data_IF_108670840296
#
_entry.id   IF_108670840296
#
_cell.length_a   1.000
_cell.length_b   1.000
_cell.length_c   1.000
_cell.angle_alpha   90.00
_cell.angle_beta   90.00
_cell.angle_gamma   90.00
#
_symmetry.space_group_name_H-M   'P 1'
#
loop_
_entity.id
_entity.type
_entity.pdbx_description
1 polymer ?
#
# COMPACT_ATOMS: atom_id res chain seq x y z
N UNK A 1 42.28 -23.60 40.61
CA UNK A 1 41.35 -24.47 39.90
C UNK A 1 42.26 -25.07 39.12
N UNK A 2 41.83 -26.48 39.08
CA UNK A 2 42.17 -28.02 38.36
C UNK A 2 41.99 -27.61 37.12
N UNK A 3 42.88 -27.65 36.41
CA UNK A 3 43.33 -28.75 35.32
C UNK A 3 42.38 -29.66 34.55
N UNK A 4 42.51 -30.06 33.20
CA UNK A 4 42.13 -30.69 32.43
C UNK A 4 41.11 -30.97 31.33
N UNK A 5 41.47 -30.38 30.25
CA UNK A 5 41.73 -30.88 28.81
C UNK A 5 41.26 -32.44 28.75
N UNK A 6 40.12 -32.27 27.51
CA UNK A 6 39.40 -33.58 27.15
C UNK A 6 39.44 -32.91 25.54
N UNK A 7 40.51 -33.09 24.08
CA UNK A 7 40.86 -34.21 23.56
C UNK A 7 39.88 -34.71 22.93
N UNK A 8 40.28 -34.13 21.67
CA UNK A 8 39.74 -33.91 20.20
C UNK A 8 40.35 -35.52 19.49
N UNK A 9 39.74 -36.26 19.12
CA UNK A 9 39.80 -37.49 18.78
C UNK A 9 38.71 -37.58 17.32
N UNK A 10 39.66 -38.77 16.39
CA UNK A 10 39.28 -39.01 15.17
C UNK A 10 39.00 -38.19 13.71
N UNK A 11 40.57 -37.82 13.39
CA UNK A 11 40.80 -37.68 12.18
C UNK A 11 41.62 -39.02 12.01
N UNK A 12 41.18 -39.71 11.34
CA UNK A 12 42.30 -41.01 10.06
C UNK A 12 41.60 -41.66 10.20
N UNK A 13 40.90 -42.16 8.89
CA UNK A 13 40.70 -43.08 7.99
C UNK A 13 40.92 -42.91 6.34
N UNK A 14 41.64 -42.72 5.95
CA UNK A 14 41.52 -42.74 4.36
C UNK A 14 42.80 -43.23 3.68
N UNK A 15 42.25 -44.16 2.62
CA UNK A 15 43.30 -44.98 1.83
C UNK A 15 43.14 -46.63 1.80
N UNK A 16 43.10 -47.21 0.80
CA UNK A 16 43.42 -46.97 -0.48
C UNK A 16 42.85 -48.17 -1.53
N UNK A 17 42.21 -48.07 -2.41
CA UNK A 17 42.51 -48.68 -4.07
C UNK A 17 42.02 -50.08 -3.76
N UNK A 18 41.29 -50.15 -4.53
CA UNK A 18 41.24 -51.31 -5.88
C UNK A 18 41.09 -50.84 -7.37
N UNK A 19 41.77 -50.88 -8.45
CA UNK A 19 41.86 -50.33 -9.32
C UNK A 19 41.66 -51.52 -10.37
N UNK A 20 41.41 -51.07 -11.71
CA UNK A 20 40.58 -51.85 -12.67
C UNK A 20 39.06 -52.00 -12.87
N UNK A 21 39.00 -50.97 -13.95
CA UNK A 21 39.32 -51.78 -15.21
C UNK A 21 38.33 -50.43 -16.57
N UNK A 22 38.53 -50.24 -17.42
CA UNK A 22 37.82 -49.62 -18.46
C UNK A 22 36.47 -49.60 -19.27
N UNK A 23 36.23 -48.42 -19.55
CA UNK A 23 35.51 -47.83 -20.80
C UNK A 23 33.95 -48.35 -20.67
N UNK A 24 32.98 -47.48 -20.50
CA UNK A 24 32.15 -46.70 -21.42
C UNK A 24 31.56 -45.66 -21.31
N UNK A 25 32.16 -44.53 -22.96
CA UNK A 25 31.98 -43.48 -22.76
C UNK A 25 30.23 -43.62 -22.93
N UNK A 26 29.79 -42.20 -22.78
CA UNK A 26 28.55 -41.52 -23.16
C UNK A 26 27.33 -41.44 -22.31
N UNK A 27 27.34 -40.37 -21.02
CA UNK A 27 25.63 -39.88 -20.73
C UNK A 27 26.21 -38.69 -19.83
N UNK A 28 27.09 -38.02 -20.48
CA UNK A 28 27.57 -36.71 -19.56
C UNK A 28 26.73 -35.25 -20.50
N UNK A 29 25.85 -35.76 -21.37
CA UNK A 29 25.44 -34.42 -22.22
C UNK A 29 24.18 -33.90 -21.70
N UNK A 30 23.28 -34.84 -21.19
CA UNK A 30 21.63 -34.28 -21.45
C UNK A 30 21.75 -33.73 -20.06
N UNK A 31 22.45 -33.32 -18.75
CA UNK A 31 21.75 -32.77 -17.79
C UNK A 31 22.05 -31.48 -17.65
N UNK A 32 22.77 -30.56 -18.24
CA UNK A 32 22.80 -29.12 -17.98
C UNK A 32 21.44 -28.50 -18.89
N UNK A 33 20.68 -29.37 -19.40
CA UNK A 33 19.82 -28.30 -20.50
C UNK A 33 18.51 -28.12 -19.42
N UNK A 34 18.44 -29.06 -18.32
CA UNK A 34 17.86 -28.79 -17.57
C UNK A 34 17.67 -27.55 -16.15
N UNK A 35 18.83 -27.44 -16.18
CA UNK A 35 19.26 -26.13 -14.86
C UNK A 35 19.33 -24.87 -15.73
N UNK A 36 18.69 -24.43 -17.04
CA UNK A 36 18.41 -23.51 -17.81
C UNK A 36 17.06 -23.47 -18.42
N UNK A 37 16.24 -24.39 -17.77
CA UNK A 37 14.65 -24.23 -17.60
C UNK A 37 15.03 -23.25 -15.67
N UNK A 38 15.90 -22.94 -15.58
CA UNK A 38 15.70 -21.42 -14.56
C UNK A 38 14.84 -20.13 -15.28
N UNK A 39 13.55 -20.56 -15.60
CA UNK A 39 12.58 -19.20 -15.37
C UNK A 39 13.21 -18.51 -16.72
N UNK A 40 13.20 -19.17 -17.40
CA UNK A 40 12.49 -17.95 -19.10
C UNK A 40 10.90 -17.67 -18.72
N UNK A 41 10.74 -16.69 -18.07
CA UNK A 41 9.28 -16.16 -18.15
C UNK A 41 9.11 -15.67 -19.56
N UNK A 42 7.93 -15.82 -20.31
CA UNK A 42 8.04 -15.43 -21.47
C UNK A 42 7.88 -14.16 -21.41
N UNK A 43 8.15 -13.19 -22.50
CA UNK A 43 8.16 -11.92 -22.71
C UNK A 43 6.88 -11.03 -22.45
N UNK A 44 5.57 -11.66 -22.63
CA UNK A 44 4.55 -11.89 -22.15
C UNK A 44 4.59 -11.72 -20.78
N UNK A 45 4.99 -12.55 -19.80
CA UNK A 45 4.92 -12.73 -18.36
C UNK A 45 5.73 -11.95 -17.99
N UNK A 46 7.15 -11.42 -18.36
CA UNK A 46 7.89 -10.45 -17.91
C UNK A 46 7.08 -9.04 -17.92
N UNK A 47 6.34 -8.70 -18.69
CA UNK A 47 5.67 -7.89 -19.45
C UNK A 47 4.47 -7.15 -18.65
N UNK A 48 3.44 -8.37 -18.39
CA UNK A 48 2.51 -8.67 -17.23
C UNK A 48 3.16 -8.12 -15.74
N UNK A 49 4.32 -9.06 -15.60
CA UNK A 49 4.49 -8.98 -14.48
C UNK A 49 5.28 -6.99 -14.10
N UNK A 50 5.75 -6.32 -15.37
CA UNK A 50 6.56 -5.25 -14.61
C UNK A 50 5.01 -4.49 -14.83
N UNK A 51 4.19 -4.50 -15.55
CA UNK A 51 2.51 -3.80 -15.26
C UNK A 51 1.99 -3.89 -14.14
N UNK A 52 2.23 -5.18 -13.61
CA UNK A 52 2.00 -4.96 -12.13
C UNK A 52 2.34 -3.98 -10.95
N UNK A 53 3.26 -4.20 -11.18
CA UNK A 53 4.78 -4.04 -10.80
C UNK A 53 4.53 -1.85 -10.68
N UNK A 54 4.32 -1.10 -11.94
CA UNK A 54 3.66 -0.07 -11.58
C UNK A 54 2.59 0.20 -11.32
N UNK A 55 1.56 -0.34 -11.41
CA UNK A 55 0.08 -0.37 -11.29
C UNK A 55 0.22 -0.26 -9.84
N UNK A 56 1.12 -1.57 -8.89
CA UNK A 56 1.66 -1.34 -7.60
C UNK A 56 2.15 0.01 -7.41
N UNK A 57 2.88 0.64 -7.45
CA UNK A 57 3.83 1.53 -7.34
C UNK A 57 3.15 2.93 -7.52
N UNK A 58 2.27 2.91 -8.61
CA UNK A 58 1.12 4.07 -8.13
C UNK A 58 -0.32 3.89 -7.45
N UNK A 59 -0.46 2.51 -7.32
CA UNK A 59 -1.20 2.43 -6.28
C UNK A 59 -1.10 3.00 -4.64
N UNK A 60 0.32 2.49 -4.75
CA UNK A 60 0.92 3.05 -3.38
C UNK A 60 1.19 5.28 -3.39
N UNK A 61 1.21 4.82 -4.36
CA UNK A 61 1.55 6.88 -4.40
C UNK A 61 0.02 7.52 -3.94
N UNK A 62 -0.96 6.83 -4.94
CA UNK A 62 -2.44 7.77 -4.59
C UNK A 62 -2.67 7.02 -3.17
N UNK A 63 -2.82 5.99 -2.74
CA UNK A 63 -2.80 6.12 -0.94
C UNK A 63 -2.03 7.24 -0.33
N UNK A 64 -0.63 7.18 -0.42
CA UNK A 64 0.21 8.52 0.22
C UNK A 64 -0.50 9.69 0.04
N UNK A 65 -0.52 9.77 -1.30
CA UNK A 65 -1.51 11.40 -1.75
C UNK A 65 -2.76 11.37 -0.76
N UNK A 66 -3.22 10.54 -0.85
CA UNK A 66 -4.39 10.37 0.19
C UNK A 66 -4.41 10.41 1.36
N UNK A 67 -3.67 9.89 2.15
CA UNK A 67 -3.41 10.17 3.71
C UNK A 67 -2.64 11.78 3.77
N UNK A 68 -1.71 12.12 3.00
CA UNK A 68 -1.57 13.83 3.23
C UNK A 68 -2.57 14.35 3.17
N UNK A 69 -3.45 14.15 2.29
CA UNK A 69 -5.03 15.05 2.55
C UNK A 69 -5.78 15.11 3.63
N UNK A 70 -5.83 13.79 3.74
CA UNK A 70 -6.78 13.70 4.91
C UNK A 70 -5.85 14.29 6.44
N UNK A 71 -4.72 14.40 6.36
CA UNK A 71 -4.04 14.91 7.51
C UNK A 71 -3.91 16.73 7.44
N UNK A 72 -4.54 17.17 6.20
CA UNK A 72 -4.23 18.50 6.05
C UNK A 72 -5.25 18.77 6.46
N UNK A 73 -6.13 18.39 5.97
CA UNK A 73 -8.04 18.17 6.18
C UNK A 73 -7.86 18.61 7.66
N UNK A 74 -7.76 17.68 8.14
CA UNK A 74 -7.61 17.92 9.95
C UNK A 74 -6.80 18.48 10.39
N UNK A 75 -6.13 19.17 10.01
CA UNK A 75 -4.75 19.97 10.61
C UNK A 75 -5.53 21.34 10.37
N UNK A 76 -6.11 21.62 9.26
CA UNK A 76 -6.64 22.97 8.75
C UNK A 76 -7.96 23.00 9.37
N UNK A 77 -9.03 22.08 10.08
CA UNK A 77 -10.19 21.86 10.94
C UNK A 77 -9.51 22.44 12.08
N UNK A 78 -8.91 21.36 12.78
CA UNK A 78 -7.91 21.63 14.44
C UNK A 78 -7.75 23.08 13.89
N UNK A 79 -6.80 23.93 13.62
CA UNK A 79 -6.33 25.34 13.74
C UNK A 79 -7.77 26.14 13.62
N UNK A 80 -9.06 26.21 12.75
CA UNK A 80 -9.91 26.62 12.60
C UNK A 80 -10.67 26.54 13.33
N UNK A 81 -11.43 25.71 14.02
CA UNK A 81 -12.43 25.40 14.63
C UNK A 81 -11.78 24.55 16.46
N UNK A 82 -10.61 24.30 16.42
CA UNK A 82 -10.38 23.96 17.76
C UNK A 82 -10.70 22.56 18.14
N UNK A 83 -11.63 21.44 17.37
CA UNK A 83 -12.24 20.69 18.49
C UNK A 83 -11.65 19.14 17.82
N UNK A 84 -11.06 18.37 18.59
CA UNK A 84 -10.66 17.10 17.85
C UNK A 84 -11.65 16.03 17.55
N UNK A 85 -12.80 16.02 17.97
CA UNK A 85 -13.28 15.05 18.00
C UNK A 85 -14.36 15.84 17.13
N UNK A 86 -14.52 16.70 16.46
CA UNK A 86 -15.61 17.44 15.55
C UNK A 86 -14.60 17.11 14.42
N UNK A 87 -12.98 17.60 13.93
CA UNK A 87 -12.30 17.57 13.08
C UNK A 87 -12.16 16.06 12.91
N UNK A 88 -11.96 14.81 13.56
CA UNK A 88 -11.74 13.74 13.62
C UNK A 88 -12.61 13.37 12.61
N UNK A 89 -14.19 13.51 12.55
CA UNK A 89 -15.46 12.95 12.23
C UNK A 89 -15.37 13.68 11.31
N UNK A 90 -14.86 14.76 10.53
CA UNK A 90 -14.84 15.93 9.33
C UNK A 90 -13.75 15.32 8.59
N UNK A 91 -12.61 14.97 9.12
CA UNK A 91 -11.66 13.92 8.73
C UNK A 91 -12.48 12.65 7.90
N UNK A 92 -12.46 11.93 8.51
CA UNK A 92 -13.44 10.57 8.48
C UNK A 92 -14.57 10.79 7.38
N UNK A 93 -15.02 11.04 7.42
CA UNK A 93 -16.80 11.57 6.76
C UNK A 93 -16.70 12.29 5.69
N UNK A 94 -15.99 13.59 5.40
CA UNK A 94 -16.16 14.15 4.50
C UNK A 94 -15.38 13.60 3.39
N UNK A 95 -16.51 13.59 1.93
CA UNK A 95 -15.73 13.22 0.67
C UNK A 95 -14.06 13.66 0.81
N UNK A 96 -13.51 12.49 -0.17
CA UNK A 96 -12.09 13.08 -0.57
C UNK A 96 -11.99 14.44 -0.82
N UNK A 97 -12.80 14.38 -1.86
CA UNK A 97 -12.94 15.41 -3.08
C UNK A 97 -12.94 16.65 -2.68
N UNK A 98 -13.36 16.59 -1.06
CA UNK A 98 -13.71 18.25 -0.53
C UNK A 98 -12.53 18.61 0.27
N UNK A 99 -12.45 19.83 -0.21
CA UNK A 99 -11.33 19.93 0.67
C UNK A 99 -11.82 20.82 2.01
N UNK A 100 -11.66 21.35 3.27
CA UNK A 100 -11.35 21.96 4.21
C UNK A 100 -12.56 23.30 4.42
N UNK A 101 -11.83 24.45 3.20
CA UNK A 101 -12.27 25.46 2.94
C UNK A 101 -12.82 25.23 2.14
N UNK A 102 -13.55 24.65 1.43
CA UNK A 102 -14.88 24.31 0.39
C UNK A 102 -15.78 23.97 1.23
N UNK A 103 -15.81 22.85 2.54
CA UNK A 103 -16.59 22.37 3.08
C UNK A 103 -16.97 23.88 4.27
N UNK A 104 -15.92 25.04 4.49
CA UNK A 104 -16.80 26.01 4.70
C UNK A 104 -17.34 27.03 4.30
N UNK A 105 -17.07 27.15 2.55
CA UNK A 105 -17.72 27.50 1.55
C UNK A 105 -19.05 27.08 1.63
N UNK A 106 -19.17 25.97 1.73
CA UNK A 106 -20.70 25.13 1.68
C UNK A 106 -21.52 25.68 2.67
N UNK A 107 -20.45 25.22 4.33
CA UNK A 107 -21.37 25.16 5.47
C UNK A 107 -22.01 26.86 6.04
N UNK A 108 -21.01 27.75 4.92
CA UNK A 108 -21.41 29.33 5.53
C UNK A 108 -22.59 29.72 4.69
N UNK A 109 -22.98 29.33 3.53
CA UNK A 109 -23.97 29.89 2.67
C UNK A 109 -25.36 29.36 3.18
N UNK A 110 -26.24 30.16 3.97
CA UNK A 110 -27.65 30.58 4.92
C UNK A 110 -28.15 29.58 3.60
N UNK A 111 -29.66 29.28 3.97
CA UNK A 111 -31.26 28.51 3.47
C UNK A 111 -31.11 28.73 2.24
N UNK A 112 -30.57 29.94 1.60
CA UNK A 112 -30.81 30.52 -0.15
C UNK A 112 -29.96 29.49 -1.53
N UNK A 113 -29.01 28.33 -0.60
CA UNK A 113 -28.45 28.24 -1.08
C UNK A 113 -29.17 26.65 -2.25
N UNK A 114 -30.80 26.00 -1.62
CA UNK A 114 -31.43 25.45 -2.66
C UNK A 114 -31.86 26.35 -3.87
N UNK A 115 -32.02 27.66 -3.75
CA UNK A 115 -32.46 29.20 -5.02
C UNK A 115 -31.09 28.81 -5.68
N UNK A 116 -29.88 28.96 -5.04
CA UNK A 116 -28.71 28.98 -6.04
C UNK A 116 -28.46 27.39 -6.24
N UNK A 117 -28.71 26.73 -6.45
CA UNK A 117 -28.47 24.77 -6.72
C UNK A 117 -29.63 24.75 -7.98
N UNK A 118 -30.47 25.70 -8.06
CA UNK A 118 -31.45 25.68 -9.51
C UNK A 118 -30.98 24.94 -10.52
N UNK A 119 -30.00 25.85 -11.02
CA UNK A 119 -29.02 25.86 -12.54
C UNK A 119 -28.08 24.59 -11.91
N UNK A 120 -27.43 24.42 -10.89
CA UNK A 120 -26.53 23.59 -10.70
C UNK A 120 -26.57 22.21 -11.12
N UNK A 121 -25.29 21.26 -11.64
CA UNK A 121 -25.58 20.41 -12.03
C UNK A 121 -25.73 19.31 -10.74
N UNK A 122 -26.13 18.04 -11.53
CA UNK A 122 -26.72 16.85 -10.26
C UNK A 122 -25.22 16.58 -9.01
N UNK A 123 -24.29 16.62 -9.96
CA UNK A 123 -23.16 16.10 -8.72
C UNK A 123 -22.53 16.75 -8.04
N UNK A 124 -22.73 18.32 -8.25
CA UNK A 124 -22.33 19.25 -7.37
C UNK A 124 -23.75 19.50 -6.53
N UNK A 125 -25.13 19.63 -6.84
CA UNK A 125 -26.11 18.93 -5.72
C UNK A 125 -25.91 18.09 -4.93
N UNK A 126 -25.62 17.08 -5.05
CA UNK A 126 -25.03 16.11 -4.76
C UNK A 126 -23.94 15.82 -3.55
N UNK A 127 -22.86 16.33 -3.66
CA UNK A 127 -21.62 16.78 -3.08
C UNK A 127 -22.42 17.83 -1.79
N UNK A 128 -23.13 18.77 -2.01
CA UNK A 128 -23.36 19.78 -0.96
C UNK A 128 -24.34 19.10 -0.30
N UNK A 129 -25.43 18.17 -0.47
CA UNK A 129 -26.65 17.43 0.42
C UNK A 129 -25.66 16.22 1.10
N UNK A 130 -24.33 15.90 0.30
CA UNK A 130 -23.30 15.24 1.50
C UNK A 130 -23.20 15.70 2.46
N UNK A 131 -22.01 16.96 2.16
CA UNK A 131 -21.41 17.98 3.20
C UNK A 131 -22.28 18.19 4.72
N UNK A 132 -23.57 18.75 3.65
CA UNK A 132 -24.45 19.12 5.02
C UNK A 132 -25.06 18.32 5.66
N UNK A 133 -25.28 16.70 5.56
CA UNK A 133 -25.78 15.13 5.94
C UNK A 133 -24.29 15.10 7.21
N UNK A 134 -22.99 15.01 6.41
CA UNK A 134 -21.75 14.95 7.72
C UNK A 134 -21.91 15.94 8.28
N UNK A 135 -21.86 17.01 8.08
CA UNK A 135 -21.70 18.03 9.17
C UNK A 135 -22.94 17.63 10.10
N UNK A 136 -24.08 17.21 9.91
CA UNK A 136 -25.05 17.23 11.36
C UNK A 136 -24.98 16.03 11.54
N UNK A 137 -24.71 14.95 11.51
CA UNK A 137 -23.92 13.77 11.64
C UNK A 137 -22.68 14.39 12.98
N UNK A 138 -21.32 15.11 12.28
CA UNK A 138 -20.52 15.53 13.36
C UNK A 138 -20.78 16.44 14.38
N UNK A 139 -21.77 17.46 14.12
CA UNK A 139 -22.27 18.17 15.31
C UNK A 139 -23.06 17.65 16.23
N UNK A 140 -23.23 16.38 16.14
CA UNK A 140 -24.14 15.96 16.87
C UNK A 140 -23.38 15.20 18.14
N UNK A 141 -21.85 14.90 17.88
CA UNK A 141 -21.17 14.23 18.75
C UNK A 141 -20.42 15.65 19.87
N UNK A 142 -21.41 16.55 19.26
CA UNK A 142 -21.21 18.00 20.57
C UNK A 142 -22.46 17.68 21.90
N UNK A 143 -23.65 16.68 21.29
CA UNK A 143 -24.92 16.51 21.90
C UNK A 143 -24.37 15.09 23.49
#
# INVERSE_FOLDING_TARGET
>A
MKKMLILISFLLSVSLVNADTWIFADEQFMNQKKIFIAKSMTLDELDASESLDRLKKQSDELLSQFDDLMHLKYAECYRSIGNDKFCKCLKDKLPWQVSFEEYIKITLIRASLNDKLIGAPDNVKKIVRKIRSVRDVCIQIFK
#
